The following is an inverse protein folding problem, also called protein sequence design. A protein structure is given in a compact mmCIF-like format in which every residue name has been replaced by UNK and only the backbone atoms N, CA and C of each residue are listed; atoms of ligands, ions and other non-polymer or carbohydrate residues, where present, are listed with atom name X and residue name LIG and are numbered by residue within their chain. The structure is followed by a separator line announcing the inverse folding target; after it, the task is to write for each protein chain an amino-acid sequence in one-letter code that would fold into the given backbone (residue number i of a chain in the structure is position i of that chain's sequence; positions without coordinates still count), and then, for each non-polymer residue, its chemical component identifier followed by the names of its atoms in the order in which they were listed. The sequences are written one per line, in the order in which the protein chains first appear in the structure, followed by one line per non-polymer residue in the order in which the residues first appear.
data_IF_945981460753
#
_entry.id   IF_945981460753
#
_cell.length_a   1.000
_cell.length_b   1.000
_cell.length_c   1.000
_cell.angle_alpha   90.00
_cell.angle_beta   90.00
_cell.angle_gamma   90.00
#
_symmetry.space_group_name_H-M   'P 1'
#
loop_
_entity.id
_entity.type
_entity.pdbx_description
1 polymer ?
#
# COMPACT_ATOMS: atom_id res chain seq x y z
N UNK A 1 -17.68 34.13 -17.91
CA UNK A 1 -17.28 34.03 -16.30
C UNK A 1 -17.79 32.82 -15.48
N UNK A 2 -17.29 31.71 -16.33
CA UNK A 2 -17.71 30.03 -15.76
C UNK A 2 -17.58 30.36 -13.69
N UNK A 3 -18.57 30.17 -13.21
CA UNK A 3 -18.88 29.99 -11.88
C UNK A 3 -18.07 28.69 -11.86
N UNK A 4 -16.82 28.24 -10.58
CA UNK A 4 -16.18 26.93 -10.22
C UNK A 4 -17.57 26.92 -9.47
N UNK A 5 -18.15 25.82 -9.51
CA UNK A 5 -19.12 24.91 -8.81
C UNK A 5 -17.79 24.25 -7.54
N UNK A 6 -17.73 24.78 -5.89
CA UNK A 6 -17.66 24.41 -5.20
C UNK A 6 -17.90 23.14 -4.24
N UNK A 7 -18.74 22.87 -4.93
CA UNK A 7 -18.98 21.00 -4.81
C UNK A 7 -18.70 20.29 -5.50
N UNK A 8 -17.62 20.72 -6.39
CA UNK A 8 -17.20 19.82 -7.08
C UNK A 8 -15.51 19.43 -6.77
N UNK A 9 -15.33 20.75 -5.47
CA UNK A 9 -13.93 20.16 -4.82
C UNK A 9 -14.16 18.69 -4.61
N UNK A 10 -13.57 18.10 -4.97
CA UNK A 10 -13.35 16.00 -4.76
C UNK A 10 -13.33 15.99 -3.58
N UNK A 11 -14.28 15.63 -3.01
CA UNK A 11 -14.21 14.86 -1.45
C UNK A 11 -12.64 14.13 -1.44
N UNK A 12 -11.64 14.71 -0.23
CA UNK A 12 -9.91 13.75 -0.45
C UNK A 12 -10.72 12.82 0.70
N UNK A 13 -10.33 11.75 0.40
CA UNK A 13 -10.36 10.48 1.53
C UNK A 13 -9.56 10.70 2.95
N UNK A 14 -9.45 11.06 3.59
CA UNK A 14 -8.40 10.63 4.86
C UNK A 14 -8.75 9.37 5.48
N UNK A 15 -7.24 8.94 5.40
CA UNK A 15 -7.18 7.87 6.13
C UNK A 15 -5.85 7.09 6.74
N UNK A 16 -5.64 6.39 7.44
CA UNK A 16 -4.53 5.89 7.92
C UNK A 16 -4.73 4.22 8.02
N UNK A 17 -3.49 3.86 8.28
CA UNK A 17 -3.25 2.24 8.37
C UNK A 17 -3.76 2.10 9.46
N UNK A 18 -4.61 0.34 9.07
CA UNK A 18 -5.53 -0.27 10.12
C UNK A 18 -4.60 -1.26 11.08
N UNK A 19 -4.48 -0.95 12.29
CA UNK A 19 -3.64 -1.62 12.75
C UNK A 19 -4.12 -3.18 13.29
N UNK A 20 -5.32 -3.59 13.06
CA UNK A 20 -6.47 -4.98 12.80
C UNK A 20 -5.96 -5.03 11.28
N UNK A 21 -5.34 -4.68 10.74
CA UNK A 21 -5.15 -5.61 8.99
C UNK A 21 -3.77 -6.05 9.09
N UNK A 22 -2.59 -5.98 10.23
CA UNK A 22 -1.57 -6.05 10.17
C UNK A 22 -0.85 -7.08 11.20
N UNK A 23 0.04 -7.69 10.15
CA UNK A 23 0.88 -8.63 10.72
C UNK A 23 1.74 -8.64 11.82
N UNK A 24 1.45 -9.18 13.54
CA UNK A 24 2.08 -8.75 14.57
C UNK A 24 3.72 -7.92 14.69
N UNK A 25 4.71 -8.10 13.64
CA UNK A 25 6.19 -7.47 13.03
C UNK A 25 5.92 -6.23 13.00
N UNK A 26 4.63 -5.77 12.26
CA UNK A 26 4.42 -4.38 11.94
C UNK A 26 4.31 -3.35 13.12
N UNK A 27 5.26 -2.42 13.00
CA UNK A 27 5.51 -0.98 13.82
C UNK A 27 4.86 -0.34 13.29
N UNK A 28 4.00 0.53 14.14
CA UNK A 28 3.03 1.63 13.74
C UNK A 28 3.83 3.18 14.21
N UNK A 29 3.76 4.13 13.85
CA UNK A 29 4.03 5.53 14.53
C UNK A 29 3.49 6.55 13.83
N UNK A 30 3.15 7.76 14.29
CA UNK A 30 2.79 9.18 13.54
C UNK A 30 1.50 8.67 13.66
N UNK A 31 0.60 8.19 14.69
CA UNK A 31 -0.69 8.19 14.23
C UNK A 31 -1.23 7.43 13.47
N UNK A 32 -0.59 6.26 12.84
CA UNK A 32 -0.49 5.21 11.93
C UNK A 32 -0.57 5.50 10.84
N UNK A 33 0.15 6.66 10.27
CA UNK A 33 0.72 7.34 9.24
C UNK A 33 2.12 7.18 8.73
N UNK A 34 2.73 6.40 9.71
CA UNK A 34 4.22 5.50 9.25
C UNK A 34 4.16 4.34 9.79
N UNK A 35 4.64 3.35 8.63
CA UNK A 35 4.93 1.76 9.43
C UNK A 35 5.94 1.47 9.30
N UNK A 36 6.78 0.66 9.59
CA UNK A 36 7.91 0.12 9.63
C UNK A 36 7.72 -1.72 9.87
N UNK A 37 8.84 -2.37 9.87
CA UNK A 37 8.62 -4.08 9.93
C UNK A 37 10.08 -4.74 10.78
N UNK A 38 9.57 -5.82 12.21
CA UNK A 38 11.14 -5.52 12.95
C UNK A 38 11.35 -7.25 12.15
N UNK A 39 10.83 -7.47 11.13
CA UNK A 39 11.16 -8.76 10.24
C UNK A 39 12.24 -8.18 9.34
N UNK A 40 12.63 -9.55 8.83
CA UNK A 40 13.94 -9.81 7.94
C UNK A 40 12.75 -10.07 6.48
N UNK A 41 11.54 -11.01 7.03
CA UNK A 41 10.34 -11.16 6.04
C UNK A 41 9.57 -10.34 5.67
N UNK A 42 8.82 -9.70 4.79
CA UNK A 42 7.89 -8.67 3.38
C UNK A 42 6.71 -9.32 4.80
N UNK A 43 5.67 -8.29 4.77
CA UNK A 43 4.98 -8.40 6.17
C UNK A 43 3.66 -7.43 5.50
N UNK A 44 2.48 -7.30 5.13
CA UNK A 44 1.53 -6.89 4.79
C UNK A 44 0.96 -5.75 5.73
N UNK A 45 0.79 -4.32 5.57
CA UNK A 45 -0.80 -4.08 6.15
C UNK A 45 -1.65 -2.99 5.25
N UNK A 46 -2.90 -3.32 5.72
CA UNK A 46 -3.55 -2.41 5.35
C UNK A 46 -4.36 -0.76 5.53
N UNK A 47 -4.81 0.16 4.44
CA UNK A 47 -5.20 1.05 4.69
C UNK A 47 -6.40 1.04 5.34
N UNK A 48 -6.94 2.12 6.67
CA UNK A 48 -8.89 1.33 7.13
C UNK A 48 -9.65 2.26 6.01
N UNK A 49 -9.44 2.48 5.21
CA UNK A 49 -10.75 2.74 4.22
C UNK A 49 -10.80 2.03 3.28
N UNK A 50 -11.11 1.28 2.96
CA UNK A 50 -12.11 0.22 1.40
C UNK A 50 -12.35 1.08 0.71
N UNK A 51 -12.37 0.97 -0.77
CA UNK A 51 -13.03 1.92 -2.07
C UNK A 51 -13.69 0.53 -2.63
N UNK A 52 -14.96 0.68 -3.15
CA UNK A 52 -15.52 -0.03 -4.30
C UNK A 52 -16.19 1.03 -5.43
N UNK A 53 -16.18 2.51 -5.50
CA UNK A 53 -16.17 2.79 -7.00
C UNK A 53 -15.42 4.73 -6.41
N UNK A 54 -15.01 5.01 -8.01
CA UNK A 54 -14.56 6.73 -8.11
C UNK A 54 -13.21 5.92 -8.69
N UNK A 55 -12.64 7.47 -8.62
CA UNK A 55 -10.94 7.26 -8.62
C UNK A 55 -10.18 8.18 -7.74
N UNK A 56 -9.21 7.44 -6.93
CA UNK A 56 -8.45 7.79 -5.68
C UNK A 56 -6.83 7.59 -6.16
N UNK A 57 -6.33 8.46 -5.31
CA UNK A 57 -4.93 8.48 -5.49
C UNK A 57 -4.45 9.04 -3.86
N UNK A 58 -3.48 8.08 -3.41
CA UNK A 58 -2.27 8.43 -2.10
C UNK A 58 -1.09 8.10 -2.91
N UNK A 59 -0.34 8.70 -1.77
CA UNK A 59 1.24 8.82 -1.84
C UNK A 59 1.52 7.74 -0.79
N UNK A 60 2.92 7.09 -0.94
CA UNK A 60 4.15 7.09 0.17
C UNK A 60 5.00 7.63 0.11
N UNK A 61 6.02 7.87 1.26
CA UNK A 61 7.03 8.74 1.41
C UNK A 61 7.86 7.25 1.84
N UNK A 62 9.30 7.38 1.20
CA UNK A 62 10.01 6.20 1.67
C UNK A 62 11.28 6.85 2.58
N UNK A 63 10.25 6.56 3.75
CA UNK A 63 11.56 7.21 4.80
C UNK A 63 13.19 6.88 4.96
N UNK A 64 13.13 5.70 4.86
CA UNK A 64 14.15 4.76 5.03
C UNK A 64 14.58 3.74 4.35
N UNK A 65 15.27 3.89 3.27
CA UNK A 65 15.83 2.25 2.71
C UNK A 65 17.18 1.87 2.54
N UNK A 66 17.64 0.59 3.74
CA UNK A 66 18.60 0.36 3.53
C UNK A 66 18.86 -1.02 2.94
N UNK A 67 20.04 -1.30 2.46
CA UNK A 67 20.41 -2.59 1.72
C UNK A 67 19.44 -2.46 0.23
N UNK A 68 19.08 -3.54 0.33
CA UNK A 68 18.25 -3.84 -1.22
C UNK A 68 17.32 -4.70 -0.99
N UNK A 69 16.13 -3.88 -0.26
CA UNK A 69 14.96 -4.90 0.20
C UNK A 69 14.00 -4.51 -1.48
N UNK A 70 12.67 -5.02 -1.54
CA UNK A 70 12.30 -5.00 -2.61
C UNK A 70 10.23 -4.47 -2.26
N UNK A 71 10.61 -3.56 -1.34
CA UNK A 71 8.97 -3.34 -0.99
C UNK A 71 8.04 -2.78 -2.37
N UNK A 72 6.81 -3.33 -1.42
CA UNK A 72 5.39 -3.76 -2.47
C UNK A 72 4.70 -2.66 -1.82
N UNK A 73 3.82 -2.31 -2.99
CA UNK A 73 2.63 -0.99 -3.25
C UNK A 73 2.09 -1.42 -3.72
N UNK A 74 0.46 -1.23 -2.99
CA UNK A 74 -1.03 -1.12 -4.02
C UNK A 74 -2.01 -1.70 -3.68
N UNK A 75 -3.24 -2.25 -4.08
CA UNK A 75 -4.18 -2.70 -3.42
C UNK A 75 -4.66 -3.89 -3.23
N UNK A 76 -5.36 -4.34 -2.46
CA UNK A 76 -5.13 -5.86 -1.86
C UNK A 76 -6.95 -5.93 -1.14
N UNK A 77 -7.64 -7.00 -1.13
CA UNK A 77 -8.51 -7.57 -0.84
C UNK A 77 -8.39 -7.68 0.96
N UNK A 78 -9.57 -7.67 1.87
CA UNK A 78 -9.10 -7.50 3.60
C UNK A 78 -8.70 -9.58 3.60
N UNK A 79 -8.79 -10.24 3.16
CA UNK A 79 -7.88 -11.29 3.18
C UNK A 79 -7.19 -11.95 2.43
N UNK A 80 -6.54 -10.36 2.00
CA UNK A 80 -4.89 -11.26 1.54
C UNK A 80 -4.29 -11.41 2.36
N UNK A 81 -2.90 -12.84 2.11
CA UNK A 81 -2.10 -13.00 3.00
C UNK A 81 -1.34 -11.79 3.27
N UNK A 82 -1.20 -11.59 4.72
CA UNK A 82 -0.30 -11.25 5.73
C UNK A 82 1.53 -11.62 6.16
N UNK A 83 1.65 -12.12 5.52
CA UNK A 83 3.09 -13.06 6.13
C UNK A 83 3.66 -13.18 4.78
N UNK A 84 3.41 -12.42 3.58
CA UNK A 84 4.28 -12.68 2.19
C UNK A 84 4.26 -11.11 1.79
N UNK A 85 5.11 -11.07 0.52
CA UNK A 85 5.13 -10.15 -0.38
C UNK A 85 3.71 -9.72 -0.88
N UNK A 86 3.23 -8.52 -0.89
CA UNK A 86 1.79 -7.69 -1.47
C UNK A 86 1.87 -8.46 -2.60
N UNK A 87 0.77 -9.21 -3.74
CA UNK A 87 0.88 -9.74 -4.85
C UNK A 87 1.14 -11.24 -4.98
N UNK A 88 1.53 -11.39 -3.70
CA UNK A 88 1.64 -13.62 -3.93
C UNK A 88 1.14 -14.18 -4.05
N UNK A 89 -0.04 -13.64 -3.33
CA UNK A 89 -1.78 -14.24 -3.14
C UNK A 89 -2.37 -13.53 -4.79
N UNK A 90 -3.50 -14.24 -5.00
CA UNK A 90 -4.55 -13.78 -5.77
C UNK A 90 -5.60 -12.89 -5.01
N UNK A 91 -5.11 -12.26 -4.36
CA UNK A 91 -5.92 -11.33 -3.29
C UNK A 91 -5.24 -10.33 -3.69
N UNK A 92 -3.92 -9.71 -4.08
CA UNK A 92 -2.89 -8.34 -4.34
C UNK A 92 -3.09 -8.35 -6.10
N UNK A 93 -3.09 -6.89 -5.95
CA UNK A 93 -2.43 -6.20 -7.00
C UNK A 93 -1.40 -5.05 -6.74
N UNK A 94 -0.10 -5.37 -6.67
CA UNK A 94 1.19 -4.69 -6.30
C UNK A 94 2.03 -4.08 -7.36
N UNK A 95 3.21 -3.01 -6.81
CA UNK A 95 4.35 -2.98 -7.49
C UNK A 95 5.25 -2.86 -6.35
N UNK A 96 6.29 -3.64 -6.75
CA UNK A 96 7.12 -3.73 -6.18
C UNK A 96 8.91 -3.55 -6.83
N UNK A 97 9.16 -2.85 -5.90
CA UNK A 97 10.64 -1.55 -6.53
C UNK A 97 11.65 -1.92 -5.61
N UNK A 98 13.08 -1.96 -6.35
CA UNK A 98 14.57 -1.76 -6.06
C UNK A 98 15.30 -0.64 -6.18
N UNK A 99 16.25 -0.33 -5.98
CA UNK A 99 16.88 0.88 -6.31
C UNK A 99 16.99 1.33 -7.78
N UNK A 100 17.03 0.14 -8.66
CA UNK A 100 17.18 0.06 -9.89
C UNK A 100 15.79 0.05 -10.94
N UNK A 101 14.97 -0.98 -10.54
CA UNK A 101 13.72 -1.37 -11.22
C UNK A 101 12.66 -1.30 -10.57
N UNK A 102 11.44 -1.64 -10.91
CA UNK A 102 9.96 -2.31 -10.67
C UNK A 102 8.91 -3.31 -11.17
N UNK A 103 8.70 -3.96 -11.23
CA UNK A 103 7.63 -5.02 -11.38
C UNK A 103 6.44 -4.70 -11.02
N UNK A 104 5.60 -4.96 -11.85
CA UNK A 104 4.41 -5.76 -11.51
C UNK A 104 3.79 -6.90 -10.85
N UNK A 105 3.24 -7.45 -9.62
CA UNK A 105 3.01 -9.09 -9.22
C UNK A 105 1.31 -9.37 -8.71
N UNK A 106 0.46 -10.14 -9.21
CA UNK A 106 -0.39 -10.69 -8.90
C UNK A 106 -0.56 -12.22 -8.96
N UNK A 107 -0.58 -12.89 -8.04
CA UNK A 107 -0.85 -14.52 -8.11
C UNK A 107 0.64 -14.79 -8.45
N UNK A 108 1.58 -14.10 -7.76
CA UNK A 108 2.90 -14.76 -7.91
C UNK A 108 3.28 -14.58 -8.70
N UNK A 109 2.75 -14.16 -10.38
CA UNK A 109 3.58 -14.19 -11.02
C UNK A 109 3.75 -12.08 -11.49
N UNK A 110 5.20 -12.28 -12.38
CA UNK A 110 5.62 -10.97 -12.50
C UNK A 110 5.77 -10.53 -13.73
N UNK A 111 5.58 -9.17 -14.10
CA UNK A 111 5.65 -8.37 -15.37
C UNK A 111 6.50 -7.42 -15.37
N UNK A 112 7.52 -7.40 -16.05
CA UNK A 112 8.24 -6.15 -15.92
C UNK A 112 7.63 -5.17 -16.55
N UNK A 113 8.36 -3.64 -16.06
CA UNK A 113 7.61 -2.35 -16.42
C UNK A 113 8.59 -1.72 -17.34
#
# INVERSE_FOLDING_TARGET
MTTVDIKKMVAVAWFSFDPSSAHADIIFSNDNLTVTCNSYDDRVVLGKTGFSKGLHYWELSIDRYDNHPDPAFGVARIDVLKDAMLGKDDKAWAMYVDNNRSWFMHNNSHTNR
#
